data_IF_027270702863
#
_entry.id   IF_027270702863
#
_cell.length_a   1.000
_cell.length_b   1.000
_cell.length_c   1.000
_cell.angle_alpha   90.00
_cell.angle_beta   90.00
_cell.angle_gamma   90.00
#
_symmetry.space_group_name_H-M   'P 1'
#
loop_
_entity.id
_entity.type
_entity.pdbx_description
1 polymer ?
#
# COMPACT_ATOMS: atom_id res chain seq x y z
N UNK A 1 -9.88 13.99 6.50
CA UNK A 1 -10.01 14.80 5.42
C UNK A 1 -10.67 13.11 4.58
N UNK A 2 -10.27 12.03 4.59
CA UNK A 2 -10.80 11.18 3.48
C UNK A 2 -11.83 10.25 4.48
N UNK A 3 -12.46 10.37 5.74
CA UNK A 3 -13.43 9.61 5.69
C UNK A 3 -14.35 11.23 6.46
N UNK A 4 -14.32 11.95 6.31
CA UNK A 4 -15.45 13.17 6.53
C UNK A 4 -16.45 13.54 5.35
N UNK A 5 -16.27 13.05 4.47
CA UNK A 5 -17.40 12.04 3.78
C UNK A 5 -18.51 11.48 4.25
N UNK A 6 -19.69 11.79 4.74
CA UNK A 6 -20.81 10.36 4.94
C UNK A 6 -21.02 9.42 4.93
N UNK A 7 -20.75 8.67 5.36
CA UNK A 7 -20.69 6.83 4.79
C UNK A 7 -19.32 6.45 4.45
N UNK A 8 -18.13 7.42 4.35
CA UNK A 8 -16.76 7.09 4.02
C UNK A 8 -16.29 5.98 5.03
N UNK A 9 -17.15 5.96 6.24
CA UNK A 9 -16.36 5.00 7.39
C UNK A 9 -17.07 3.52 7.08
N UNK A 10 -18.14 3.47 6.28
CA UNK A 10 -18.35 2.19 6.00
C UNK A 10 -18.06 1.18 4.63
N UNK A 11 -17.59 2.53 3.78
CA UNK A 11 -17.15 2.23 2.64
C UNK A 11 -15.60 1.00 2.33
N UNK A 12 -15.51 -0.19 2.38
CA UNK A 12 -14.21 -1.16 2.10
C UNK A 12 -13.67 -0.93 1.55
N UNK A 13 -13.83 -0.14 0.38
CA UNK A 13 -12.82 0.32 -0.54
C UNK A 13 -11.97 1.59 -0.11
N UNK A 14 -12.53 2.48 0.31
CA UNK A 14 -11.84 3.93 1.23
C UNK A 14 -11.29 3.56 2.06
N UNK A 15 -11.61 2.25 3.20
CA UNK A 15 -11.06 1.57 4.46
C UNK A 15 -9.39 1.14 3.80
N UNK A 16 -9.53 0.41 2.62
CA UNK A 16 -8.33 -0.26 2.33
C UNK A 16 -7.60 0.47 1.44
N UNK A 17 -7.72 1.51 0.74
CA UNK A 17 -6.87 2.70 0.43
C UNK A 17 -6.20 3.67 1.62
N UNK A 18 -7.28 3.67 2.45
CA UNK A 18 -6.48 4.84 4.15
C UNK A 18 -5.12 3.93 4.24
N UNK A 19 -5.89 2.68 4.58
CA UNK A 19 -5.13 1.43 5.14
C UNK A 19 -3.53 1.06 4.54
N UNK A 20 -3.80 0.99 3.45
CA UNK A 20 -2.73 0.92 2.44
C UNK A 20 -1.91 2.40 2.14
N UNK A 21 -2.23 3.29 2.59
CA UNK A 21 -1.32 4.75 2.06
C UNK A 21 -0.18 4.61 3.59
N UNK A 22 -1.42 4.76 4.91
CA UNK A 22 -1.01 4.38 6.11
C UNK A 22 0.00 3.68 6.68
N UNK A 23 -0.34 2.89 5.94
CA UNK A 23 0.95 1.12 6.55
C UNK A 23 2.24 1.33 5.50
N UNK A 24 2.28 2.18 4.31
CA UNK A 24 3.37 2.04 3.40
C UNK A 24 4.63 2.65 4.30
N UNK A 25 4.46 3.18 4.85
CA UNK A 25 6.09 4.27 5.43
C UNK A 25 6.69 2.92 6.31
N UNK A 26 5.44 2.46 7.19
CA UNK A 26 6.38 1.17 7.92
C UNK A 26 6.39 -0.06 7.16
N UNK A 27 5.73 -0.26 6.13
CA UNK A 27 6.39 -1.47 5.22
C UNK A 27 7.89 -1.17 4.29
N UNK A 28 7.96 -0.08 3.84
CA UNK A 28 9.07 0.35 3.50
C UNK A 28 10.24 0.43 4.30
N UNK A 29 10.04 0.81 5.41
CA UNK A 29 11.49 0.83 6.75
C UNK A 29 11.58 -0.41 6.48
N UNK A 30 10.58 -1.25 6.90
CA UNK A 30 11.14 -3.13 7.56
C UNK A 30 11.87 -3.65 6.67
N UNK A 31 11.00 -3.23 5.23
CA UNK A 31 11.71 -4.10 4.29
C UNK A 31 13.34 -3.46 3.73
N UNK A 32 13.54 -2.46 3.93
CA UNK A 32 14.93 -2.23 3.88
C UNK A 32 15.66 -2.64 4.58
N UNK A 33 15.11 -2.80 6.00
CA UNK A 33 15.88 -3.14 7.31
C UNK A 33 16.05 -4.81 6.59
N UNK A 34 14.95 -5.44 6.25
CA UNK A 34 15.03 -7.03 5.91
C UNK A 34 16.10 -6.76 4.61
N UNK A 35 15.96 -6.06 3.53
CA UNK A 35 16.92 -6.45 2.38
C UNK A 35 18.33 -6.15 2.64
N UNK A 36 18.73 -5.13 3.76
CA UNK A 36 20.26 -4.99 4.12
C UNK A 36 20.20 -6.19 5.17
N UNK A 37 19.27 -7.27 5.46
CA UNK A 37 19.95 -8.27 6.69
C UNK A 37 20.21 -9.26 5.77
N UNK A 38 19.59 -9.58 4.35
CA UNK A 38 19.91 -10.73 3.83
C UNK A 38 20.89 -10.33 2.86
N UNK A 39 21.20 -8.96 2.63
CA UNK A 39 22.52 -8.50 1.72
C UNK A 39 23.42 -9.34 2.62
N UNK A 40 23.42 -8.58 3.95
CA UNK A 40 24.80 -9.34 4.75
C UNK A 40 24.83 -10.73 5.31
N UNK A 41 23.69 -11.68 4.84
CA UNK A 41 23.83 -12.88 4.67
C UNK A 41 24.79 -13.49 3.54
N UNK A 42 24.64 -12.42 2.55
CA UNK A 42 25.57 -12.93 1.17
C UNK A 42 23.82 -13.61 0.33
N UNK A 43 22.75 -13.52 0.60
CA UNK A 43 21.29 -13.96 0.54
C UNK A 43 20.95 -12.80 -0.83
N UNK A 44 21.66 -12.10 -1.95
CA UNK A 44 21.41 -11.52 -2.52
C UNK A 44 20.54 -11.32 -3.78
N UNK A 45 19.80 -12.90 -3.91
CA UNK A 45 18.42 -12.59 -4.48
C UNK A 45 17.48 -12.44 -3.65
N UNK A 46 17.40 -12.82 -2.72
CA UNK A 46 16.44 -12.72 -1.37
C UNK A 46 15.84 -11.21 -1.01
N UNK A 47 17.43 -10.42 -0.98
CA UNK A 47 17.67 -8.84 -0.42
C UNK A 47 16.76 -8.30 -1.63
N UNK A 48 16.88 -8.82 -3.04
CA UNK A 48 16.69 -8.14 -4.34
C UNK A 48 15.55 -8.08 -4.17
N UNK A 49 14.47 -9.49 -3.88
CA UNK A 49 13.23 -9.84 -3.65
C UNK A 49 12.47 -8.83 -2.45
N UNK A 50 12.81 -8.68 -1.21
CA UNK A 50 12.56 -7.26 -0.54
C UNK A 50 12.18 -6.30 -0.70
N UNK A 51 13.29 -6.26 -1.57
CA UNK A 51 13.31 -4.72 -2.29
C UNK A 51 12.39 -4.64 -3.53
N UNK A 52 11.28 -5.47 -3.94
CA UNK A 52 10.62 -5.27 -4.61
C UNK A 52 9.25 -5.18 -3.76
N UNK A 53 9.46 -5.40 -2.31
CA UNK A 53 7.79 -5.36 -1.91
C UNK A 53 7.20 -4.33 -1.72
N UNK A 54 8.34 -2.92 -1.41
CA UNK A 54 7.68 -1.94 -1.75
C UNK A 54 7.25 -1.24 -3.26
N UNK A 55 7.67 -1.86 -4.49
CA UNK A 55 7.19 -1.70 -5.31
C UNK A 55 6.19 -1.95 -5.66
N UNK A 56 5.96 -3.25 -5.50
CA UNK A 56 4.85 -4.01 -5.77
C UNK A 56 3.35 -3.40 -4.70
N UNK A 57 3.67 -2.59 -3.94
CA UNK A 57 3.18 -1.80 -2.62
C UNK A 57 2.80 -0.32 -3.36
N UNK A 58 3.46 0.18 -4.41
CA UNK A 58 3.27 0.99 -5.38
C UNK A 58 2.17 0.90 -5.86
N UNK A 59 1.84 -0.45 -6.67
CA UNK A 59 0.87 -0.75 -7.69
C UNK A 59 -0.83 -0.81 -7.32
N UNK A 60 -0.39 -2.06 -5.94
CA UNK A 60 -1.61 -1.59 -4.86
C UNK A 60 -2.28 -0.98 -4.84
N UNK A 61 -1.84 0.48 -4.56
CA UNK A 61 -2.56 2.21 -4.41
C UNK A 61 -2.39 2.37 -5.78
N UNK A 62 -2.06 2.20 -6.98
CA UNK A 62 -2.85 2.30 -8.02
C UNK A 62 -4.12 1.63 -8.35
N UNK A 63 -3.93 0.59 -8.36
CA UNK A 63 -5.35 -0.46 -8.71
C UNK A 63 -6.45 0.30 -7.49
N UNK A 64 -6.14 0.14 -6.04
CA UNK A 64 -7.00 0.80 -5.12
C UNK A 64 -7.79 1.95 -6.29
N UNK A 65 -6.79 3.36 -6.03
CA UNK A 65 -7.20 4.10 -6.86
C UNK A 65 -8.22 4.06 -7.91
N UNK A 66 -7.85 3.50 -9.01
CA UNK A 66 -8.60 3.25 -10.08
C UNK A 66 -10.00 2.47 -9.92
N UNK A 67 -9.67 1.47 -8.61
CA UNK A 67 -11.45 1.11 -8.16
C UNK A 67 -11.75 1.96 -8.30
N UNK A 68 -11.60 2.68 -6.95
CA UNK A 68 -12.47 4.09 -6.43
C UNK A 68 -13.40 4.92 -7.55
N UNK A 69 -12.11 5.17 -8.61
CA UNK A 69 -12.45 5.99 -10.03
C UNK A 69 -13.55 4.97 -10.82
N UNK A 70 -13.70 3.66 -10.70
CA UNK A 70 -14.74 3.05 -11.95
C UNK A 70 -15.72 2.49 -10.95
N UNK A 71 -15.50 2.22 -9.65
CA UNK A 71 -16.98 1.49 -9.10
C UNK A 71 -17.77 2.45 -8.18
N UNK A 72 -17.16 4.07 -7.70
CA UNK A 72 -17.06 4.74 -6.73
C UNK A 72 -17.31 6.16 -7.81
N UNK A 73 -17.41 6.19 -8.55
CA UNK A 73 -17.36 7.75 -9.61
C UNK A 73 -16.67 8.66 -9.08
N UNK A 74 -15.43 8.43 -8.34
CA UNK A 74 -14.73 9.42 -7.60
C UNK A 74 -14.71 9.36 -6.21
N UNK A 75 -15.66 9.10 -5.92
CA UNK A 75 -16.72 8.97 -4.46
C UNK A 75 -16.07 8.70 -3.52
N UNK A 76 -15.81 8.66 -1.91
CA UNK A 76 -15.08 7.95 -1.10
C UNK A 76 -16.03 7.01 -0.62
N UNK A 77 -17.16 6.94 -0.66
CA UNK A 77 -18.78 6.67 -0.32
C UNK A 77 -19.17 5.62 -1.45
N UNK A 78 -18.80 4.85 -1.26
CA UNK A 78 -19.12 3.21 -1.70
C UNK A 78 -19.31 1.53 -1.04
#
# INVERSE_FOLDING_TARGET
>A
MMFDAPGASDSTLTIAMVTAIVTYPIAVVLMLILSWVFFAKRKHKAAIASSLIPALWILINIVLWVSIEIFCDGSFTC
#
